data_IF_371514182331
#
_entry.id   IF_371514182331
#
_cell.length_a   1.000
_cell.length_b   1.000
_cell.length_c   1.000
_cell.angle_alpha   90.00
_cell.angle_beta   90.00
_cell.angle_gamma   90.00
#
_symmetry.space_group_name_H-M   'P 1'
#
loop_
_entity.id
_entity.type
_entity.pdbx_description
1 polymer ?
#
# COMPACT_ATOMS: atom_id res chain seq x y z
N UNK A 1 -16.28 -17.31 -6.09
CA UNK A 1 -16.74 -15.88 -5.86
C UNK A 1 -15.52 -15.22 -5.80
N UNK A 2 -15.55 -13.79 -6.15
CA UNK A 2 -15.33 -13.55 -7.11
C UNK A 2 -14.18 -13.72 -8.13
N UNK A 3 -13.95 -14.28 -8.97
CA UNK A 3 -12.89 -14.56 -10.29
C UNK A 3 -12.42 -12.81 -11.11
N UNK A 4 -11.28 -12.30 -10.85
CA UNK A 4 -10.69 -11.48 -11.71
C UNK A 4 -11.02 -11.51 -13.13
N UNK A 5 -12.01 -11.27 -13.91
CA UNK A 5 -12.25 -11.19 -15.30
C UNK A 5 -10.94 -10.80 -16.23
N UNK A 6 -10.14 -12.22 -16.79
CA UNK A 6 -9.45 -11.45 -17.44
C UNK A 6 -9.68 -10.90 -19.23
N UNK A 7 -9.69 -9.44 -19.09
CA UNK A 7 -9.66 -8.97 -19.97
C UNK A 7 -9.19 -8.75 -21.38
N UNK A 8 -8.90 -10.30 -22.35
CA UNK A 8 -8.17 -9.58 -23.72
C UNK A 8 -8.78 -9.51 -24.63
N UNK A 9 -8.82 -7.91 -24.94
CA UNK A 9 -9.05 -7.55 -25.87
C UNK A 9 -7.93 -6.71 -26.93
N UNK A 10 -7.48 -7.56 -27.85
CA UNK A 10 -6.97 -7.55 -28.87
C UNK A 10 -7.25 -6.91 -30.16
N UNK A 11 -7.82 -5.78 -30.12
CA UNK A 11 -8.16 -4.21 -30.97
C UNK A 11 -7.09 -4.72 -31.78
N UNK A 12 -6.04 -5.21 -32.78
CA UNK A 12 -5.07 -5.08 -33.85
C UNK A 12 -6.09 -5.09 -35.50
N UNK A 13 -6.64 -4.12 -35.61
CA UNK A 13 -6.48 -4.14 -37.61
C UNK A 13 -6.58 -2.11 -37.61
N UNK A 14 -5.78 -1.88 -38.55
CA UNK A 14 -5.37 -2.10 -39.39
C UNK A 14 -4.04 -1.74 -40.10
N UNK A 15 -3.44 -1.23 -41.25
CA UNK A 15 -2.49 -1.02 -41.90
C UNK A 15 -2.71 0.38 -42.73
N UNK A 16 -1.21 1.03 -43.00
CA UNK A 16 -0.16 1.42 -42.73
C UNK A 16 1.19 2.09 -42.98
N UNK A 17 2.12 2.49 -42.65
CA UNK A 17 3.08 3.30 -43.22
C UNK A 17 2.91 4.41 -43.69
N UNK A 18 3.41 5.58 -43.19
CA UNK A 18 4.46 6.44 -43.21
C UNK A 18 5.61 6.78 -42.45
N UNK A 19 6.87 7.01 -42.43
CA UNK A 19 7.87 8.06 -41.82
C UNK A 19 7.45 9.02 -42.00
N UNK A 20 7.90 9.74 -40.60
CA UNK A 20 8.39 10.79 -40.30
C UNK A 20 8.32 11.29 -38.42
N UNK A 21 9.35 11.75 -38.36
CA UNK A 21 9.24 12.42 -36.80
C UNK A 21 8.40 13.10 -36.17
N UNK A 22 7.83 12.70 -35.28
CA UNK A 22 7.59 14.18 -34.43
C UNK A 22 7.28 13.16 -33.07
N UNK A 23 7.74 14.00 -31.68
CA UNK A 23 7.96 13.69 -30.85
C UNK A 23 6.81 13.61 -30.23
N UNK A 24 6.18 12.38 -29.60
CA UNK A 24 4.97 12.00 -29.17
C UNK A 24 5.30 12.08 -27.28
N UNK A 25 4.65 12.87 -26.75
CA UNK A 25 5.05 13.07 -25.53
C UNK A 25 4.24 11.70 -24.66
N UNK A 26 5.40 10.65 -24.72
CA UNK A 26 4.92 9.56 -23.87
C UNK A 26 3.53 9.82 -22.75
N UNK A 27 2.77 9.91 -23.01
CA UNK A 27 1.41 10.40 -21.94
C UNK A 27 2.15 10.05 -20.71
N UNK A 28 2.42 10.26 -19.97
CA UNK A 28 2.65 10.15 -18.15
C UNK A 28 1.58 9.58 -17.57
N UNK A 29 0.54 8.67 -17.83
CA UNK A 29 -0.01 8.16 -17.23
C UNK A 29 0.67 7.99 -15.66
N UNK A 30 0.57 8.88 -15.17
CA UNK A 30 1.29 8.88 -13.52
C UNK A 30 0.82 7.84 -12.79
N UNK A 31 1.54 6.86 -12.76
CA UNK A 31 1.33 5.31 -12.06
C UNK A 31 1.75 5.35 -10.94
N UNK A 32 0.92 5.91 -10.03
CA UNK A 32 1.13 5.54 -8.42
C UNK A 32 1.58 4.17 -8.26
N UNK A 33 2.69 4.21 -7.53
CA UNK A 33 2.97 2.68 -6.98
C UNK A 33 2.46 2.72 -5.67
N UNK A 34 1.31 2.48 -5.06
CA UNK A 34 0.86 2.55 -3.79
C UNK A 34 0.87 1.23 -3.09
N UNK A 35 1.71 1.41 -1.64
CA UNK A 35 1.87 0.15 -0.64
C UNK A 35 0.99 0.79 0.42
N UNK A 36 0.43 -0.11 1.32
CA UNK A 36 -0.44 -0.08 2.96
C UNK A 36 0.96 -0.16 3.71
N UNK A 37 0.82 0.29 4.68
CA UNK A 37 1.57 0.37 5.72
C UNK A 37 0.72 -0.05 7.22
N UNK A 38 0.75 -0.67 7.62
CA UNK A 38 0.23 -1.07 9.13
C UNK A 38 1.05 -0.77 10.50
N UNK A 39 0.27 0.04 11.03
CA UNK A 39 0.83 0.61 12.65
C UNK A 39 0.67 0.33 13.90
N UNK A 40 1.24 -0.41 14.82
CA UNK A 40 0.68 -0.96 15.50
C UNK A 40 1.82 -0.99 16.91
N UNK A 41 1.49 -1.08 18.07
CA UNK A 41 2.35 -0.68 19.26
C UNK A 41 3.71 -0.21 19.12
N UNK A 42 4.15 0.82 18.45
CA UNK A 42 4.83 1.29 17.84
C UNK A 42 5.93 0.23 16.49
N UNK A 43 5.37 -0.60 16.61
CA UNK A 43 5.97 -1.56 14.77
C UNK A 43 5.52 -1.30 13.71
N UNK A 44 5.82 -1.75 12.84
CA UNK A 44 5.36 -0.59 11.21
C UNK A 44 5.31 -2.54 10.54
N UNK A 45 4.81 -2.65 9.74
CA UNK A 45 4.77 -3.21 8.53
C UNK A 45 4.15 -3.10 7.32
N UNK A 46 4.44 -3.41 6.21
CA UNK A 46 3.85 -2.91 4.83
C UNK A 46 3.65 -4.40 3.73
N UNK A 47 2.67 -3.94 2.96
CA UNK A 47 2.99 -4.98 1.81
C UNK A 47 3.93 -4.42 0.90
N UNK A 48 3.97 -5.66 -0.46
CA UNK A 48 4.78 -4.54 -1.66
C UNK A 48 4.14 -3.72 -2.11
N UNK A 49 4.71 -3.19 -2.84
CA UNK A 49 4.81 -1.76 -3.52
C UNK A 49 3.56 -2.75 -4.95
N UNK A 50 2.31 -1.35 -5.61
CA UNK A 50 1.62 -2.53 -5.93
C UNK A 50 1.45 -0.98 -7.27
N UNK A 51 1.27 -1.11 -8.58
CA UNK A 51 1.49 -0.38 -10.00
C UNK A 51 0.05 0.01 -9.83
N UNK A 52 -0.28 1.29 -10.49
CA UNK A 52 -1.49 1.94 -10.86
C UNK A 52 -2.32 2.49 -9.46
N UNK A 53 -3.46 3.50 -10.17
CA UNK A 53 -4.47 4.29 -9.37
C UNK A 53 -5.26 3.05 -8.45
N UNK A 54 -5.33 1.74 -8.89
CA UNK A 54 -6.83 0.74 -8.65
C UNK A 54 -5.78 -0.88 -8.06
N UNK A 55 -5.32 -0.53 -7.16
CA UNK A 55 -4.25 -1.45 -6.50
C UNK A 55 -4.88 -2.83 -5.88
N UNK A 56 -4.30 -4.23 -6.40
CA UNK A 56 -4.51 -5.26 -5.85
C UNK A 56 -3.54 -6.04 -4.97
N UNK A 57 -3.49 -5.82 -3.69
CA UNK A 57 -2.31 -6.07 -3.09
C UNK A 57 -2.69 -7.45 -2.78
N UNK A 58 -3.78 -7.98 -2.38
CA UNK A 58 -4.08 -9.30 -1.92
C UNK A 58 -2.85 -10.15 -0.98
N UNK A 59 -2.72 -9.40 -0.07
CA UNK A 59 -1.53 -9.48 0.95
C UNK A 59 -2.14 -9.95 2.25
N UNK A 60 -1.25 -10.73 3.03
CA UNK A 60 -1.78 -10.81 4.72
C UNK A 60 -0.88 -10.45 5.32
N UNK A 61 -1.07 -8.83 5.68
CA UNK A 61 -0.07 -8.88 7.06
C UNK A 61 -0.51 -9.35 8.80
N UNK A 62 0.22 -9.91 8.91
CA UNK A 62 0.76 -10.17 10.08
C UNK A 62 1.18 -9.28 11.46
N UNK A 63 0.30 -8.66 12.34
CA UNK A 63 0.43 -7.77 13.37
C UNK A 63 0.83 -8.64 14.50
N UNK A 64 2.25 -8.23 15.50
CA UNK A 64 2.55 -8.49 16.23
C UNK A 64 1.68 -7.98 17.75
N UNK A 65 1.18 -8.69 18.26
CA UNK A 65 0.76 -7.83 19.85
C UNK A 65 1.35 -8.60 20.99
N UNK A 66 1.14 -7.75 21.54
CA UNK A 66 1.98 -7.76 23.21
C UNK A 66 1.12 -7.27 24.56
N UNK A 67 0.55 -7.88 24.80
CA UNK A 67 -0.42 -7.47 26.17
C UNK A 67 0.61 -6.74 26.98
N UNK A 68 0.15 -5.90 27.77
CA UNK A 68 0.52 -5.37 29.12
C UNK A 68 0.39 -6.43 30.08
N UNK A 69 2.25 -6.28 30.87
CA UNK A 69 2.32 -7.66 31.74
C UNK A 69 2.31 -9.17 31.45
N UNK A 70 2.20 -9.04 30.00
CA UNK A 70 1.72 -10.43 29.17
C UNK A 70 0.68 -11.02 29.56
N UNK A 71 -0.65 -10.35 30.37
CA UNK A 71 -1.68 -10.97 30.58
C UNK A 71 -2.82 -10.55 29.62
N UNK A 72 -3.25 -12.03 28.74
CA UNK A 72 -3.94 -12.01 27.79
C UNK A 72 -5.71 -12.23 28.01
N UNK A 73 -5.88 -11.73 29.69
CA UNK A 73 -7.44 -12.17 30.08
C UNK A 73 -7.83 -10.39 29.40
N UNK A 74 -9.51 -11.27 29.24
CA UNK A 74 -10.15 -10.10 28.72
C UNK A 74 -10.47 -8.83 29.28
N UNK A 75 -10.64 -9.03 30.76
CA UNK A 75 -10.24 -8.11 31.63
C UNK A 75 -9.03 -6.84 31.53
N UNK A 76 -8.15 -7.43 31.09
CA UNK A 76 -6.49 -6.96 30.39
C UNK A 76 -6.63 -6.26 28.99
N UNK A 77 -7.20 -7.05 28.48
CA UNK A 77 -7.27 -6.82 26.86
C UNK A 77 -8.29 -5.44 26.56
N UNK A 78 -9.40 -5.64 27.32
CA UNK A 78 -10.68 -4.73 26.74
C UNK A 78 -9.83 -3.02 27.71
N UNK A 79 -8.70 -2.64 28.42
CA UNK A 79 -8.10 -1.76 29.02
C UNK A 79 -7.39 -1.04 28.29
N UNK A 80 -6.36 -2.06 27.02
CA UNK A 80 -6.00 -1.39 26.00
C UNK A 80 -6.68 -0.46 25.16
N UNK A 81 -6.25 0.65 24.77
CA UNK A 81 -6.30 1.75 24.58
C UNK A 81 -5.47 2.39 22.69
N UNK A 82 -4.48 1.03 22.78
CA UNK A 82 -3.76 1.29 21.60
C UNK A 82 -4.55 1.54 20.33
N UNK A 83 -4.32 2.43 19.20
CA UNK A 83 -4.82 2.28 17.68
C UNK A 83 -4.17 1.17 16.72
N UNK A 84 -4.81 0.95 16.19
CA UNK A 84 -4.19 0.17 14.88
C UNK A 84 -4.67 1.77 13.56
N UNK A 85 -3.57 1.44 13.03
CA UNK A 85 -3.48 2.67 11.92
C UNK A 85 -2.81 1.75 10.72
N UNK A 86 -3.85 2.16 9.68
CA UNK A 86 -3.77 1.59 7.96
C UNK A 86 -3.53 2.45 7.19
N UNK A 87 -2.42 2.68 6.85
CA UNK A 87 -1.78 4.12 6.34
C UNK A 87 -1.71 3.60 4.68
N UNK A 88 -2.25 4.60 4.23
CA UNK A 88 -1.55 4.04 1.97
C UNK A 88 -0.90 5.15 2.26
N UNK A 89 0.71 5.02 1.18
CA UNK A 89 1.17 5.76 0.70
C UNK A 89 1.55 5.44 -0.89
N UNK A 90 1.75 5.95 -1.37
CA UNK A 90 2.63 5.79 -2.83
C UNK A 90 3.93 6.18 -2.74
N UNK A 91 5.11 5.66 -3.65
CA UNK A 91 6.25 5.25 -3.39
C UNK A 91 6.69 5.79 -4.90
N UNK A 92 7.45 7.21 -4.66
CA UNK A 92 7.99 7.97 -5.79
C UNK A 92 9.50 8.04 -5.70
N UNK A 93 9.83 7.66 -7.12
CA UNK A 93 11.79 7.38 -7.26
C UNK A 93 12.19 9.21 -7.82
N UNK A 94 12.94 9.53 -6.91
CA UNK A 94 12.92 10.83 -7.36
C UNK A 94 14.77 11.18 -7.12
N UNK A 95 15.01 11.10 -8.77
CA UNK A 95 16.14 11.46 -9.40
C UNK A 95 16.85 12.84 -8.98
N UNK A 96 18.12 13.15 -7.76
CA UNK A 96 18.49 14.55 -7.74
C UNK A 96 19.47 14.34 -8.82
N UNK A 97 19.56 15.28 -9.63
CA UNK A 97 20.73 16.11 -10.68
C UNK A 97 20.87 16.91 -10.36
N UNK A 98 21.94 17.21 -10.29
CA UNK A 98 23.07 18.41 -8.89
C UNK A 98 24.07 19.17 -10.62
N UNK A 99 22.83 20.03 -10.94
CA UNK A 99 23.68 21.02 -11.31
C UNK A 99 25.05 21.72 -11.72
N UNK A 100 25.69 21.27 -10.98
CA UNK A 100 27.43 21.35 -10.91
C UNK A 100 28.39 20.36 -11.23
N UNK A 101 27.92 18.87 -11.32
CA UNK A 101 28.56 17.83 -11.54
C UNK A 101 29.33 17.67 -12.57
N UNK A 102 30.46 17.86 -12.58
CA UNK A 102 31.72 17.42 -14.03
C UNK A 102 31.76 16.13 -14.07
N UNK A 103 30.74 15.38 -15.13
CA UNK A 103 30.76 14.41 -16.24
C UNK A 103 30.59 13.05 -15.71
N UNK A 104 30.70 13.16 -14.35
CA UNK A 104 30.63 11.37 -13.54
C UNK A 104 30.67 11.14 -12.35
N UNK A 105 29.17 12.13 -11.69
CA UNK A 105 28.05 11.28 -10.53
C UNK A 105 27.00 10.66 -11.42
N UNK A 106 27.05 9.24 -10.70
CA UNK A 106 25.71 8.57 -10.46
C UNK A 106 24.95 9.28 -9.80
N UNK A 107 23.62 9.62 -10.42
CA UNK A 107 22.31 9.87 -10.08
C UNK A 107 22.14 9.42 -8.82
N UNK A 108 22.02 10.48 -7.66
CA UNK A 108 21.44 9.85 -6.48
C UNK A 108 20.03 9.92 -6.50
N UNK A 109 19.47 8.53 -7.06
CA UNK A 109 18.03 8.88 -6.67
C UNK A 109 17.90 8.45 -5.15
N UNK A 110 16.47 8.81 -4.85
CA UNK A 110 16.22 8.20 -3.33
C UNK A 110 14.07 7.92 -3.49
N UNK A 111 13.77 7.32 -2.73
CA UNK A 111 12.90 6.98 -2.47
C UNK A 111 11.89 7.59 -1.74
N UNK A 112 10.81 8.21 -2.23
CA UNK A 112 10.41 9.04 -1.65
C UNK A 112 8.62 8.45 -1.13
N UNK A 113 8.21 8.38 0.01
CA UNK A 113 6.73 8.17 0.32
C UNK A 113 5.55 9.13 0.45
N UNK A 114 4.69 9.35 -0.65
CA UNK A 114 3.76 10.22 -0.30
C UNK A 114 2.63 9.90 0.31
N UNK A 115 2.15 10.59 1.78
CA UNK A 115 1.07 10.16 2.08
C UNK A 115 -0.26 10.25 1.69
N UNK A 116 -1.26 8.99 0.89
CA UNK A 116 -2.49 8.87 0.17
C UNK A 116 -3.71 9.43 1.44
N UNK A 117 -3.56 8.75 2.03
CA UNK A 117 -4.59 8.54 3.25
C UNK A 117 -4.50 7.43 4.87
N UNK A 118 -5.03 7.35 5.74
CA UNK A 118 -5.27 7.06 6.60
C UNK A 118 -6.76 6.38 6.94
N UNK A 119 -6.75 4.86 7.69
CA UNK A 119 -7.75 4.54 8.49
C UNK A 119 -7.66 3.93 10.42
N UNK A 120 -7.99 4.58 10.51
CA UNK A 120 -7.88 4.38 12.58
C UNK A 120 -8.82 3.57 13.15
N UNK A 121 -8.61 2.72 14.06
CA UNK A 121 -9.20 2.12 14.22
C UNK A 121 -9.04 1.82 16.19
N UNK A 122 -9.80 2.05 17.20
CA UNK A 122 -8.93 0.97 18.36
C UNK A 122 -8.86 -0.30 18.74
N UNK A 123 -7.84 -0.93 19.21
CA UNK A 123 -8.05 -2.53 19.38
C UNK A 123 -9.21 -2.97 20.04
N UNK A 124 -9.84 -2.45 21.13
CA UNK A 124 -11.39 -2.55 21.14
C UNK A 124 -12.07 -3.06 20.06
N UNK A 125 -12.48 -2.56 19.05
CA UNK A 125 -13.28 -3.06 18.05
C UNK A 125 -12.76 -4.13 17.93
N UNK A 126 -11.78 -5.03 17.84
CA UNK A 126 -11.22 -6.39 17.13
C UNK A 126 -12.12 -7.35 18.39
N UNK A 127 -12.33 -6.59 19.40
CA UNK A 127 -12.64 -7.36 20.77
C UNK A 127 -13.87 -8.00 20.72
N UNK A 128 -14.67 -6.73 19.99
CA UNK A 128 -15.96 -6.73 20.28
C UNK A 128 -16.48 -7.90 19.41
N UNK A 129 -15.87 -7.86 18.22
CA UNK A 129 -16.28 -8.83 17.39
C UNK A 129 -16.06 -10.32 17.56
N UNK A 130 -15.20 -10.34 18.56
CA UNK A 130 -14.99 -11.60 19.24
C UNK A 130 -15.74 -12.00 20.16
N UNK A 131 -16.45 -11.10 20.86
CA UNK A 131 -17.80 -11.56 21.98
C UNK A 131 -18.70 -12.33 21.01
N UNK A 132 -19.60 -11.01 19.64
CA UNK A 132 -20.72 -11.29 19.19
C UNK A 132 -20.54 -13.01 18.06
N UNK A 133 -19.08 -13.10 17.94
CA UNK A 133 -19.22 -14.05 17.47
C UNK A 133 -19.06 -15.22 18.12
N UNK A 134 -19.13 -15.37 19.04
CA UNK A 134 -19.41 -16.55 20.60
C UNK A 134 -20.83 -16.88 20.44
N UNK A 135 -21.60 -15.67 20.91
CA UNK A 135 -22.99 -15.90 21.16
C UNK A 135 -23.75 -16.00 19.89
N UNK A 136 -22.96 -16.21 18.32
CA UNK A 136 -23.47 -16.73 17.28
C UNK A 136 -23.53 -18.66 16.88
N UNK A 137 -22.95 -18.86 18.26
CA UNK A 137 -22.61 -20.27 18.42
C UNK A 137 -22.76 -21.46 18.79
N UNK A 138 -23.69 -20.94 19.96
CA UNK A 138 -24.77 -21.30 21.14
C UNK A 138 -26.28 -21.45 20.63
#
# INVERSE_FOLDING_TARGET
MPTCLKSSISCLRHRETIKSVASDETLHEDTVHPFVEVSFQHTVYKTNTASGSHPCWNEEIKVDFVSPGHDYSFSSLSKIKDNIYINIFDEMMTEKHEDHCLKSCSGHSYIRKNWLGCIVFPFSALLQQSEDRKDSEE
#
